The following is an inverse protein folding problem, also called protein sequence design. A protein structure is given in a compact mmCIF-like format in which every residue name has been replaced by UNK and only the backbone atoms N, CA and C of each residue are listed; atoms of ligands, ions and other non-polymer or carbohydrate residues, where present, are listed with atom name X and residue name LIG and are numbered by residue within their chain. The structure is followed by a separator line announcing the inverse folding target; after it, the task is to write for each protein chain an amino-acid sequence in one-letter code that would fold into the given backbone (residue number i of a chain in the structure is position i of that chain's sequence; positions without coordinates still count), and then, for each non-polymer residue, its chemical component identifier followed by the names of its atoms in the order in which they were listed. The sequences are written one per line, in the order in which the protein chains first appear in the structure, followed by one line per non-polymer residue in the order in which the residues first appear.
data_IF_411415558194
#
_entry.id   IF_411415558194
#
_cell.length_a   1.000
_cell.length_b   1.000
_cell.length_c   1.000
_cell.angle_alpha   90.00
_cell.angle_beta   90.00
_cell.angle_gamma   90.00
#
_symmetry.space_group_name_H-M   'P 1'
#
loop_
_entity.id
_entity.type
_entity.pdbx_description
1 polymer ?
#
# COMPACT_ATOMS: atom_id res chain seq x y z
N UNK A 1 41.37 -6.86 38.83
CA UNK A 1 42.88 -6.19 39.07
C UNK A 1 43.51 -6.78 37.42
N UNK A 2 43.80 -5.90 36.76
CA UNK A 2 44.18 -5.82 34.96
C UNK A 2 45.55 -6.01 35.24
N UNK A 3 45.52 -7.17 34.15
CA UNK A 3 46.85 -7.15 34.38
C UNK A 3 47.83 -6.66 32.99
N UNK A 4 48.76 -5.36 33.75
CA UNK A 4 49.24 -4.27 32.67
C UNK A 4 50.73 -5.15 32.01
N UNK A 5 50.79 -5.95 32.30
CA UNK A 5 52.42 -6.89 32.17
C UNK A 5 52.63 -6.64 30.57
N UNK A 6 52.32 -7.11 29.78
CA UNK A 6 52.48 -6.47 28.21
C UNK A 6 52.70 -5.46 27.82
N UNK A 7 51.91 -4.75 28.80
CA UNK A 7 52.23 -3.45 28.08
C UNK A 7 53.77 -2.91 29.02
N UNK A 8 53.86 -2.78 30.13
CA UNK A 8 55.21 -2.94 30.69
C UNK A 8 56.18 -3.58 29.99
N UNK A 9 56.60 -4.35 29.21
CA UNK A 9 57.60 -5.25 28.73
C UNK A 9 57.31 -4.85 27.59
N UNK A 10 56.78 -3.96 26.56
CA UNK A 10 57.20 -3.52 25.37
C UNK A 10 57.61 -2.05 25.38
N UNK A 11 57.09 -1.67 26.63
CA UNK A 11 57.92 0.20 27.18
C UNK A 11 59.10 -0.22 27.57
N UNK A 12 59.81 -1.27 28.22
CA UNK A 12 61.04 -1.46 28.48
C UNK A 12 61.82 -1.97 27.24
N UNK A 13 60.75 -2.71 26.26
CA UNK A 13 62.41 -2.86 25.55
C UNK A 13 62.61 -1.67 24.34
N UNK A 14 61.56 -1.00 24.27
CA UNK A 14 61.61 0.52 23.79
C UNK A 14 62.73 1.70 24.30
N UNK A 15 63.27 1.21 25.51
CA UNK A 15 64.16 2.29 26.52
C UNK A 15 65.30 1.66 26.82
N UNK A 16 66.15 0.62 25.89
CA UNK A 16 66.93 -0.34 26.68
C UNK A 16 68.11 0.25 24.81
N UNK A 17 69.53 0.91 25.26
CA UNK A 17 69.93 1.80 24.30
C UNK A 17 70.97 1.10 23.81
N UNK A 18 71.49 0.13 23.72
CA UNK A 18 72.09 -1.00 23.11
C UNK A 18 71.47 -2.05 22.04
N UNK A 19 70.99 -2.06 21.28
CA UNK A 19 70.55 -2.79 19.65
C UNK A 19 70.53 -2.10 18.57
N UNK A 20 72.52 -1.87 17.96
CA UNK A 20 72.15 -1.92 16.62
C UNK A 20 71.00 -2.74 16.15
N UNK A 21 70.49 -2.11 14.82
CA UNK A 21 69.47 -2.81 13.81
C UNK A 21 69.83 -4.17 12.94
N UNK A 22 70.06 -5.13 13.80
CA UNK A 22 69.47 -6.67 13.62
C UNK A 22 68.32 -6.69 12.72
N UNK A 23 67.99 -6.59 11.51
CA UNK A 23 66.85 -6.78 10.50
C UNK A 23 66.40 -8.04 10.78
N UNK A 24 65.02 -8.22 11.49
CA UNK A 24 64.58 -9.38 12.40
C UNK A 24 63.92 -10.35 10.94
N UNK A 25 64.80 -11.62 10.76
CA UNK A 25 64.11 -12.14 9.32
C UNK A 25 63.08 -12.43 9.81
N UNK A 26 61.96 -11.89 9.05
CA UNK A 26 60.45 -12.25 9.19
C UNK A 26 60.58 -13.71 9.12
N UNK A 27 60.42 -14.74 10.49
CA UNK A 27 60.26 -16.07 10.43
C UNK A 27 58.69 -16.17 8.93
N UNK A 28 59.27 -17.39 8.72
CA UNK A 28 58.67 -17.41 7.41
C UNK A 28 57.23 -18.43 8.25
N UNK A 29 55.93 -17.72 8.01
CA UNK A 29 55.08 -18.81 8.45
C UNK A 29 54.48 -19.77 7.88
N UNK A 30 54.55 -20.41 8.46
CA UNK A 30 53.93 -22.13 7.85
C UNK A 30 52.89 -21.83 7.72
N UNK A 31 52.58 -22.27 5.95
CA UNK A 31 51.60 -22.43 5.49
C UNK A 31 50.27 -23.91 5.99
N UNK A 32 49.93 -23.59 7.23
CA UNK A 32 48.92 -24.24 7.49
C UNK A 32 47.75 -24.66 6.75
N UNK A 33 47.50 -25.46 5.85
CA UNK A 33 46.26 -25.42 4.68
C UNK A 33 45.43 -25.94 5.57
N UNK A 34 44.95 -24.30 6.18
CA UNK A 34 43.54 -23.96 6.29
C UNK A 34 42.68 -24.30 5.35
N UNK A 35 41.65 -25.62 5.10
CA UNK A 35 40.80 -25.49 4.11
C UNK A 35 39.53 -24.32 3.96
N UNK A 36 39.96 -23.72 3.44
CA UNK A 36 38.50 -22.50 3.24
C UNK A 36 37.49 -22.77 3.54
N UNK A 37 36.68 -22.67 5.14
CA UNK A 37 35.52 -22.96 4.87
C UNK A 37 34.62 -22.67 4.44
N UNK A 38 33.44 -23.66 4.12
CA UNK A 38 33.02 -23.66 3.03
C UNK A 38 32.32 -22.18 2.07
N UNK A 39 32.37 -22.01 1.04
CA UNK A 39 32.10 -20.67 0.62
C UNK A 39 30.74 -20.78 1.43
N UNK A 40 30.01 -19.96 1.73
CA UNK A 40 28.36 -19.44 1.97
C UNK A 40 27.22 -20.03 0.77
N UNK A 41 26.32 -21.04 0.77
CA UNK A 41 25.70 -21.56 -0.11
C UNK A 41 24.64 -19.93 -0.91
N UNK A 42 24.97 -20.28 -2.32
CA UNK A 42 24.26 -19.38 -2.88
C UNK A 42 22.86 -19.22 -2.30
N UNK A 43 22.54 -19.82 -1.64
CA UNK A 43 20.94 -19.30 -1.33
C UNK A 43 21.23 -18.95 -0.04
N UNK A 44 22.41 -19.00 1.18
CA UNK A 44 22.65 -18.15 2.35
C UNK A 44 23.23 -16.70 1.36
N UNK A 45 23.88 -16.66 0.57
CA UNK A 45 23.80 -15.36 -0.05
C UNK A 45 22.89 -14.43 -0.58
N UNK A 46 22.10 -15.35 -1.60
CA UNK A 46 20.69 -14.69 -1.80
C UNK A 46 19.74 -13.90 -0.83
N UNK A 47 19.73 -14.73 0.04
CA UNK A 47 19.10 -14.66 1.15
C UNK A 47 19.50 -13.04 2.22
N UNK A 48 20.76 -13.44 2.55
CA UNK A 48 21.82 -12.22 3.11
C UNK A 48 21.51 -11.21 1.88
N UNK A 49 21.69 -10.99 1.15
CA UNK A 49 21.30 -10.30 -0.17
C UNK A 49 20.04 -9.20 -0.11
N UNK A 50 18.72 -10.26 -0.40
CA UNK A 50 17.73 -9.91 -0.35
C UNK A 50 17.38 -9.11 1.09
N UNK A 51 17.99 -9.66 2.42
CA UNK A 51 17.48 -8.78 3.73
C UNK A 51 18.49 -8.06 3.84
N UNK A 52 19.85 -7.12 3.40
CA UNK A 52 20.80 -6.79 3.34
C UNK A 52 20.69 -5.50 2.48
N UNK A 53 20.20 -5.80 1.17
CA UNK A 53 20.63 -4.61 0.04
C UNK A 53 19.51 -3.43 0.24
N UNK A 54 18.29 -3.97 0.91
CA UNK A 54 17.28 -2.99 1.04
C UNK A 54 18.07 -1.69 2.01
N UNK A 55 18.75 -2.14 3.11
CA UNK A 55 19.29 -1.65 4.29
C UNK A 55 20.48 -0.71 3.83
N UNK A 56 21.07 -0.93 2.61
CA UNK A 56 22.37 -0.44 2.40
C UNK A 56 21.79 0.36 1.19
N UNK A 57 21.15 0.45 0.43
CA UNK A 57 20.31 1.41 0.03
C UNK A 57 20.12 2.85 0.55
N UNK A 58 19.72 2.15 1.32
CA UNK A 58 18.97 3.49 2.48
C UNK A 58 20.06 4.43 3.18
N UNK A 59 21.32 3.00 3.60
CA UNK A 59 22.42 3.67 4.05
C UNK A 59 23.20 4.75 3.06
N UNK A 60 23.23 4.20 1.50
CA UNK A 60 23.37 5.13 0.74
C UNK A 60 23.03 6.56 1.30
N UNK A 61 21.51 6.85 0.91
CA UNK A 61 20.72 8.08 0.37
C UNK A 61 20.49 8.44 1.53
N UNK A 62 21.38 8.36 2.71
CA UNK A 62 21.26 9.46 4.04
C UNK A 62 22.65 9.66 4.02
N UNK A 63 23.71 9.88 3.04
CA UNK A 63 24.91 9.85 2.56
C UNK A 63 25.27 10.42 1.37
N UNK A 64 24.15 10.75 0.65
CA UNK A 64 24.65 11.32 -0.63
C UNK A 64 23.94 12.90 -0.48
N UNK A 65 24.07 14.11 -0.64
CA UNK A 65 23.71 15.20 -0.96
C UNK A 65 23.26 15.42 -2.28
N UNK A 66 22.38 16.12 -3.25
CA UNK A 66 22.09 15.56 -4.24
C UNK A 66 22.67 16.02 -5.49
N UNK A 67 22.52 15.08 -6.47
CA UNK A 67 23.51 15.26 -7.60
C UNK A 67 23.09 16.20 -8.23
N UNK A 68 24.16 17.22 -8.83
CA UNK A 68 23.99 18.27 -9.47
C UNK A 68 23.28 17.83 -11.38
N UNK A 69 21.81 17.98 -11.62
CA UNK A 69 21.24 18.07 -12.93
C UNK A 69 22.67 18.74 -13.74
N UNK A 70 22.40 18.22 -14.97
CA UNK A 70 23.42 18.50 -16.26
C UNK A 70 23.03 19.71 -16.66
N UNK A 71 24.04 20.51 -16.28
CA UNK A 71 24.18 21.99 -17.47
C UNK A 71 23.68 22.00 -18.91
N UNK A 72 22.58 22.43 -19.50
CA UNK A 72 22.53 22.45 -20.81
C UNK A 72 23.01 23.49 -20.76
N UNK A 73 24.40 24.06 -21.32
CA UNK A 73 24.49 25.39 -21.80
C UNK A 73 24.39 25.71 -23.11
N UNK A 74 23.33 27.31 -22.59
CA UNK A 74 23.28 27.78 -23.90
C UNK A 74 24.44 28.48 -24.34
N UNK A 75 24.53 28.53 -25.54
CA UNK A 75 25.51 28.89 -26.88
C UNK A 75 24.43 29.94 -27.30
N UNK A 76 24.65 31.31 -26.76
CA UNK A 76 24.29 32.66 -27.71
C UNK A 76 24.66 32.87 -28.61
N UNK A 77 23.88 33.21 -29.11
CA UNK A 77 24.47 34.35 -30.98
C UNK A 77 23.21 34.94 -31.18
N UNK A 78 23.26 36.47 -30.98
CA UNK A 78 22.22 37.19 -31.56
C UNK A 78 22.29 37.61 -33.39
N UNK A 79 21.96 37.81 -33.83
CA UNK A 79 21.01 39.40 -34.35
C UNK A 79 19.65 39.17 -35.37
N UNK A 80 19.43 40.60 -35.25
CA UNK A 80 18.25 41.44 -35.89
C UNK A 80 18.04 40.70 -37.14
N UNK A 81 16.95 40.72 -37.59
CA UNK A 81 16.11 41.65 -38.49
C UNK A 81 14.60 41.26 -38.61
N UNK A 82 13.51 42.28 -38.40
CA UNK A 82 11.93 42.16 -39.41
C UNK A 82 12.47 43.22 -40.92
N UNK A 83 11.74 43.33 -41.83
CA UNK A 83 10.02 43.39 -41.84
C UNK A 83 9.62 42.42 -43.09
N UNK A 84 8.28 42.25 -43.09
CA UNK A 84 7.34 42.55 -43.99
C UNK A 84 5.84 41.87 -44.25
N UNK A 85 4.79 42.63 -44.06
CA UNK A 85 3.80 42.69 -44.54
C UNK A 85 3.25 41.39 -45.04
N UNK A 86 1.37 41.44 -44.14
CA UNK A 86 0.50 41.18 -45.27
C UNK A 86 -0.78 40.56 -45.53
N UNK A 87 -1.93 41.11 -45.57
CA UNK A 87 -3.13 40.33 -45.93
C UNK A 87 -4.12 39.94 -44.84
N UNK A 88 -4.81 40.26 -44.21
CA UNK A 88 -6.30 40.43 -44.76
C UNK A 88 -7.39 39.24 -45.22
N UNK A 89 -8.28 38.82 -44.93
CA UNK A 89 -9.37 39.29 -43.94
C UNK A 89 -10.68 38.23 -43.57
N UNK A 90 -11.41 38.51 -42.55
CA UNK A 90 -12.61 39.31 -42.66
C UNK A 90 -13.46 38.33 -42.79
N UNK A 91 -14.53 38.11 -41.51
CA UNK A 91 -16.05 38.47 -41.02
C UNK A 91 -16.60 37.16 -41.86
N UNK A 92 -17.62 36.55 -41.48
CA UNK A 92 -18.54 37.24 -40.35
C UNK A 92 -19.18 35.97 -39.81
N UNK A 93 -20.21 36.26 -38.41
CA UNK A 93 -21.97 35.85 -38.42
C UNK A 93 -22.26 34.44 -38.49
N UNK A 94 -22.35 33.49 -37.28
CA UNK A 94 -23.80 33.78 -36.35
C UNK A 94 -24.71 32.96 -37.32
N UNK A 95 -25.55 31.94 -37.01
CA UNK A 95 -26.73 31.63 -36.01
C UNK A 95 -26.73 30.36 -35.58
N UNK A 96 -27.63 30.52 -34.14
CA UNK A 96 -28.48 29.34 -34.14
C UNK A 96 -29.23 28.64 -34.33
N UNK A 97 -29.58 27.07 -34.21
CA UNK A 97 -31.21 26.77 -34.41
C UNK A 97 -31.01 25.35 -34.09
N UNK A 98 -31.08 25.24 -32.75
CA UNK A 98 -32.61 23.88 -32.29
C UNK A 98 -32.15 22.48 -32.84
N UNK A 99 -32.16 21.69 -31.91
CA UNK A 99 -32.40 19.84 -32.21
C UNK A 99 -33.95 19.78 -32.60
N UNK A 100 -34.06 18.59 -33.19
CA UNK A 100 -33.89 17.19 -32.32
C UNK A 100 -33.55 16.12 -32.63
N UNK A 101 -33.49 15.00 -31.49
CA UNK A 101 -33.57 13.98 -31.82
C UNK A 101 -33.47 12.79 -33.18
N UNK A 102 -32.27 11.55 -33.12
CA UNK A 102 -32.56 10.17 -33.40
C UNK A 102 -30.95 9.56 -33.25
N UNK A 103 -31.34 8.35 -32.62
CA UNK A 103 -29.90 7.52 -32.57
C UNK A 103 -29.74 7.22 -33.50
N UNK A 104 -28.41 6.45 -33.54
CA UNK A 104 -27.39 5.10 -33.53
C UNK A 104 -25.98 5.93 -33.27
N UNK A 105 -25.20 5.14 -32.61
CA UNK A 105 -24.68 3.47 -32.92
C UNK A 105 -24.20 3.27 -31.67
N UNK A 106 -25.20 2.45 -31.33
CA UNK A 106 -24.55 1.43 -29.84
C UNK A 106 -24.09 -0.03 -30.92
N UNK A 107 -22.64 0.01 -30.06
CA UNK A 107 -21.40 -1.43 -30.69
C UNK A 107 -22.29 -2.42 -30.08
N UNK A 108 -22.79 -3.31 -30.30
CA UNK A 108 -23.44 -4.12 -30.64
C UNK A 108 -22.30 -5.30 -29.61
N UNK A 109 -22.44 -6.03 -28.85
CA UNK A 109 -22.40 -6.80 -28.10
C UNK A 109 -23.21 -7.81 -28.12
N UNK A 110 -23.38 -9.04 -29.33
CA UNK A 110 -24.21 -10.00 -29.28
C UNK A 110 -24.41 -10.48 -28.44
N UNK A 111 -25.56 -10.64 -27.29
CA UNK A 111 -25.92 -11.20 -26.74
C UNK A 111 -26.82 -12.91 -27.02
N UNK A 112 -26.16 -13.96 -26.90
CA UNK A 112 -26.94 -15.06 -27.16
C UNK A 112 -28.59 -14.56 -26.05
N UNK A 113 -29.26 -15.07 -27.35
CA UNK A 113 -30.59 -14.89 -27.19
C UNK A 113 -31.25 -16.17 -25.75
N UNK A 114 -30.90 -15.96 -24.18
CA UNK A 114 -32.21 -16.59 -23.21
C UNK A 114 -32.48 -15.34 -22.65
N UNK A 115 -33.20 -15.42 -22.56
CA UNK A 115 -33.95 -13.87 -21.89
C UNK A 115 -33.94 -13.78 -20.73
N UNK A 116 -32.98 -13.31 -20.06
CA UNK A 116 -32.54 -13.05 -18.36
C UNK A 116 -33.92 -12.04 -17.93
N UNK A 117 -34.85 -13.04 -17.10
CA UNK A 117 -35.63 -12.48 -16.05
C UNK A 117 -35.05 -12.00 -15.08
N UNK A 118 -35.33 -10.63 -14.30
CA UNK A 118 -34.51 -10.21 -13.11
C UNK A 118 -35.42 -11.67 -11.93
N UNK A 119 -34.22 -11.81 -11.15
CA UNK A 119 -34.82 -12.83 -10.17
C UNK A 119 -35.63 -12.40 -9.45
N UNK A 120 -36.59 -13.02 -8.67
CA UNK A 120 -37.38 -12.36 -7.18
C UNK A 120 -36.66 -12.89 -6.02
N UNK A 121 -36.47 -12.32 -5.27
CA UNK A 121 -36.17 -12.30 -3.66
C UNK A 121 -36.16 -13.94 -3.59
N UNK A 122 -37.14 -14.61 -3.40
CA UNK A 122 -37.58 -15.66 -3.01
C UNK A 122 -37.02 -17.00 -3.95
N UNK A 123 -36.83 -16.76 -5.18
CA UNK A 123 -36.23 -17.55 -6.17
C UNK A 123 -34.71 -17.57 -5.85
N UNK A 124 -33.85 -16.82 -5.39
CA UNK A 124 -32.62 -16.75 -4.61
C UNK A 124 -32.56 -17.85 -3.30
N UNK A 125 -33.89 -17.80 -2.45
CA UNK A 125 -33.90 -18.27 -1.31
C UNK A 125 -34.07 -19.76 -1.73
N UNK A 126 -34.81 -20.09 -2.78
CA UNK A 126 -34.92 -21.49 -3.41
C UNK A 126 -33.79 -22.20 -3.94
N UNK A 127 -32.51 -20.73 -4.26
CA UNK A 127 -31.41 -21.53 -4.92
C UNK A 127 -30.62 -22.01 -4.09
N UNK A 128 -30.24 -21.20 -2.88
CA UNK A 128 -29.60 -21.67 -1.84
C UNK A 128 -30.08 -22.94 -1.34
N UNK A 129 -31.28 -23.07 -0.73
CA UNK A 129 -31.80 -24.36 -0.02
C UNK A 129 -31.70 -25.53 -1.02
N UNK A 130 -31.51 -25.39 -2.78
CA UNK A 130 -31.28 -26.60 -3.47
C UNK A 130 -30.06 -26.51 -4.14
N UNK A 131 -29.22 -25.56 -3.41
CA UNK A 131 -27.43 -25.45 -4.11
C UNK A 131 -27.56 -25.59 -5.73
N UNK A 132 -28.70 -24.16 -5.72
CA UNK A 132 -28.65 -24.23 -7.07
C UNK A 132 -27.10 -23.19 -7.82
N UNK A 133 -25.60 -23.64 -7.62
CA UNK A 133 -24.88 -22.73 -7.73
C UNK A 133 -24.51 -22.20 -9.06
N UNK A 134 -25.06 -22.31 -9.70
CA UNK A 134 -25.26 -21.49 -11.16
C UNK A 134 -26.22 -20.44 -11.47
N UNK A 135 -27.36 -20.93 -11.05
CA UNK A 135 -28.44 -19.82 -10.76
C UNK A 135 -27.88 -18.90 -9.64
N UNK A 136 -26.91 -18.84 -8.76
CA UNK A 136 -26.55 -17.87 -7.37
C UNK A 136 -25.00 -17.25 -8.41
N UNK A 137 -24.16 -17.61 -8.99
CA UNK A 137 -23.37 -17.45 -9.99
C UNK A 137 -24.13 -16.35 -11.28
N UNK A 138 -24.90 -16.52 -11.44
CA UNK A 138 -25.54 -15.35 -12.79
C UNK A 138 -26.42 -14.60 -11.90
N UNK A 139 -27.33 -14.66 -10.59
CA UNK A 139 -27.38 -13.55 -9.67
C UNK A 139 -26.46 -12.43 -8.89
N UNK A 140 -25.24 -13.31 -8.82
CA UNK A 140 -23.96 -12.23 -8.86
C UNK A 140 -23.44 -11.45 -9.92
N UNK A 141 -23.54 -12.27 -10.95
CA UNK A 141 -23.09 -11.51 -11.97
C UNK A 141 -23.66 -10.14 -12.53
N UNK A 142 -25.40 -10.56 -12.62
CA UNK A 142 -26.41 -9.39 -13.21
C UNK A 142 -27.09 -8.90 -12.13
N UNK A 143 -27.61 -9.03 -10.92
CA UNK A 143 -28.24 -8.73 -9.73
C UNK A 143 -28.04 -8.91 -8.36
N UNK A 144 -26.62 -8.86 -8.45
CA UNK A 144 -25.66 -8.92 -7.32
C UNK A 144 -26.38 -8.34 -5.57
N UNK A 145 -27.22 -6.87 -6.16
CA UNK A 145 -27.91 -6.42 -4.61
C UNK A 145 -28.94 -7.34 -3.88
N UNK A 146 -29.47 -8.92 -4.86
CA UNK A 146 -30.22 -9.32 -4.52
C UNK A 146 -29.67 -10.37 -3.28
N UNK A 147 -28.57 -10.95 -3.45
CA UNK A 147 -27.57 -11.57 -2.70
C UNK A 147 -27.73 -11.16 -1.23
N UNK A 148 -27.86 -9.74 -0.79
CA UNK A 148 -27.39 -8.96 -0.17
C UNK A 148 -29.01 -8.39 0.88
N UNK A 149 -29.99 -8.73 -0.07
CA UNK A 149 -31.26 -8.01 0.43
C UNK A 149 -31.44 -8.99 1.52
N UNK A 150 -32.49 -8.38 2.55
CA UNK A 150 -32.81 -9.37 3.77
C UNK A 150 -34.52 -9.37 2.95
N UNK A 151 -34.94 -10.64 3.38
CA UNK A 151 -36.41 -11.06 2.91
C UNK A 151 -36.66 -11.76 4.17
N UNK A 152 -37.99 -11.22 4.54
CA UNK A 152 -38.46 -11.61 5.90
C UNK A 152 -37.49 -10.97 7.12
N UNK A 153 -37.15 -12.37 8.07
CA UNK A 153 -35.87 -12.06 9.05
C UNK A 153 -34.44 -12.63 8.36
N UNK A 154 -33.89 -12.47 7.19
CA UNK A 154 -32.51 -13.35 6.20
C UNK A 154 -32.28 -12.52 5.85
N UNK A 155 -30.93 -12.72 5.50
CA UNK A 155 -30.64 -12.46 3.76
C UNK A 155 -30.20 -14.35 3.46
N UNK A 156 -29.66 -14.69 2.53
CA UNK A 156 -29.40 -15.37 1.55
C UNK A 156 -28.05 -16.12 1.98
N UNK A 157 -27.08 -15.01 2.58
CA UNK A 157 -26.58 -15.76 3.14
C UNK A 157 -26.18 -16.27 4.89
N UNK A 158 -27.03 -15.47 5.83
CA UNK A 158 -27.79 -16.09 6.48
C UNK A 158 -28.69 -17.58 6.68
N UNK A 159 -29.62 -17.80 5.82
CA UNK A 159 -30.46 -18.62 5.37
C UNK A 159 -29.28 -19.62 5.23
N UNK A 160 -28.58 -19.74 4.32
CA UNK A 160 -27.70 -20.84 4.40
C UNK A 160 -26.86 -21.20 4.93
N UNK A 161 -26.46 -20.55 6.52
CA UNK A 161 -25.99 -20.80 7.61
C UNK A 161 -26.78 -21.38 8.27
N UNK A 162 -28.45 -20.64 8.42
CA UNK A 162 -28.90 -21.53 9.16
C UNK A 162 -29.74 -22.53 8.70
N UNK A 163 -29.48 -23.02 7.64
CA UNK A 163 -29.51 -24.13 7.20
C UNK A 163 -28.48 -25.37 7.94
N UNK A 164 -27.63 -25.03 8.12
CA UNK A 164 -25.83 -25.54 8.55
C UNK A 164 -25.01 -26.53 7.78
N UNK A 165 -23.98 -27.14 8.01
CA UNK A 165 -23.34 -27.88 7.49
C UNK A 165 -23.50 -28.15 5.85
N UNK A 166 -24.65 -28.65 5.91
CA UNK A 166 -25.00 -28.96 4.02
C UNK A 166 -24.70 -28.24 3.48
N UNK A 167 -24.98 -26.87 4.07
CA UNK A 167 -25.03 -25.43 3.13
C UNK A 167 -23.81 -25.26 3.39
N UNK A 168 -22.69 -25.27 3.88
CA UNK A 168 -21.73 -24.73 4.02
C UNK A 168 -20.38 -23.69 2.74
N UNK A 169 -20.75 -24.72 1.60
CA UNK A 169 -20.14 -24.42 0.45
C UNK A 169 -21.00 -23.54 -0.23
N UNK A 170 -22.47 -23.17 -0.29
CA UNK A 170 -23.21 -22.38 -0.81
C UNK A 170 -22.78 -21.04 0.32
N UNK A 171 -22.82 -21.02 1.26
CA UNK A 171 -22.35 -19.57 2.29
C UNK A 171 -20.79 -19.25 1.82
N UNK A 172 -19.35 -20.09 1.58
CA UNK A 172 -18.69 -19.58 1.21
C UNK A 172 -18.61 -19.20 -0.77
N UNK A 173 -19.55 -19.86 -1.17
CA UNK A 173 -19.67 -19.26 -2.46
C UNK A 173 -19.70 -17.59 -2.46
N UNK A 174 -21.33 -17.99 -1.37
CA UNK A 174 -22.05 -16.03 -0.99
C UNK A 174 -20.85 -15.52 -0.66
N UNK A 175 -19.98 -15.83 0.10
CA UNK A 175 -18.86 -14.67 0.97
C UNK A 175 -18.03 -14.09 -0.49
N UNK A 176 -17.51 -15.15 -1.36
CA UNK A 176 -16.94 -15.11 -2.54
C UNK A 176 -17.45 -14.51 -3.12
N UNK A 177 -18.66 -14.47 -3.66
CA UNK A 177 -19.14 -13.22 -4.40
C UNK A 177 -19.17 -11.69 -3.83
N UNK A 178 -19.40 -11.89 -2.50
CA UNK A 178 -19.32 -10.54 -1.82
C UNK A 178 -17.72 -9.75 -2.19
N UNK A 179 -16.81 -10.47 -1.54
CA UNK A 179 -15.72 -10.46 -2.07
C UNK A 179 -14.94 -10.04 -3.33
N UNK A 180 -15.27 -10.84 -4.28
CA UNK A 180 -15.16 -10.76 -5.70
C UNK A 180 -15.97 -8.76 -6.23
N UNK A 181 -16.72 -9.14 -5.60
CA UNK A 181 -17.78 -7.45 -5.55
C UNK A 181 -16.80 -6.14 -5.07
N UNK A 182 -16.39 -6.44 -4.13
CA UNK A 182 -15.66 -5.30 -3.76
C UNK A 182 -14.01 -5.35 -4.43
N UNK A 183 -13.86 -5.95 -5.09
CA UNK A 183 -12.19 -6.04 -5.65
C UNK A 183 -12.77 -5.47 -7.13
N UNK A 184 -13.64 -5.45 -7.42
CA UNK A 184 -14.13 -5.47 -8.74
C UNK A 184 -15.13 -3.82 -8.77
N UNK A 185 -14.77 -3.38 -7.63
CA UNK A 185 -15.93 -1.98 -7.33
C UNK A 185 -15.10 -0.77 -7.94
N UNK A 186 -15.28 -0.10 -8.74
CA UNK A 186 -14.55 1.18 -9.58
C UNK A 186 -14.88 2.00 -8.82
N UNK A 187 -13.53 3.05 -9.44
CA UNK A 187 -13.72 4.30 -8.30
C UNK A 187 -14.54 5.53 -8.98
N UNK A 188 -15.02 5.35 -9.80
CA UNK A 188 -16.00 6.41 -10.25
C UNK A 188 -17.36 5.93 -9.49
N UNK A 189 -17.46 4.63 -8.82
CA UNK A 189 -19.05 4.13 -8.26
C UNK A 189 -18.63 4.57 -7.04
N UNK A 190 -17.47 4.59 -5.89
CA UNK A 190 -17.25 4.68 -4.62
C UNK A 190 -18.30 5.39 -4.17
N UNK A 191 -18.38 7.02 -4.60
CA UNK A 191 -18.87 7.91 -4.11
C UNK A 191 -20.24 7.96 -4.61
N UNK A 192 -21.07 6.96 -5.29
CA UNK A 192 -22.49 7.12 -5.24
C UNK A 192 -23.22 6.48 -4.15
N UNK A 193 -24.88 7.61 -3.95
CA UNK A 193 -25.27 7.27 -2.64
C UNK A 193 -25.70 5.39 -2.84
N UNK A 194 -26.18 4.88 -3.69
CA UNK A 194 -26.04 3.65 -3.69
C UNK A 194 -25.02 2.26 -3.44
N UNK A 195 -23.74 2.54 -3.97
CA UNK A 195 -22.66 1.88 -3.72
C UNK A 195 -22.53 1.88 -2.49
N UNK A 196 -23.00 2.87 -1.35
CA UNK A 196 -22.66 3.20 -0.04
C UNK A 196 -23.65 1.86 0.82
N UNK A 197 -24.96 2.06 0.11
CA UNK A 197 -26.24 1.17 0.91
C UNK A 197 -25.41 -0.08 0.72
N UNK A 198 -25.04 -0.33 -0.65
CA UNK A 198 -24.47 -2.07 -0.84
C UNK A 198 -23.05 -2.27 0.03
N UNK A 199 -22.31 -1.17 0.41
CA UNK A 199 -21.47 -1.33 0.79
C UNK A 199 -21.69 -1.56 2.56
N UNK A 200 -22.57 -0.96 3.30
CA UNK A 200 -23.08 -1.41 4.73
C UNK A 200 -23.75 -2.66 4.62
N UNK A 201 -24.77 -2.84 3.30
CA UNK A 201 -25.29 -4.47 3.47
C UNK A 201 -23.73 -5.83 3.21
N UNK A 202 -23.13 -5.20 2.69
CA UNK A 202 -21.83 -5.92 2.83
C UNK A 202 -21.16 -6.37 3.67
N UNK A 203 -21.18 -5.30 4.92
CA UNK A 203 -20.23 -5.55 5.99
C UNK A 203 -21.00 -5.88 6.65
N UNK A 204 -22.17 -6.08 7.00
CA UNK A 204 -23.19 -6.42 7.94
C UNK A 204 -23.40 -8.07 7.30
N UNK A 205 -23.00 -8.66 6.26
CA UNK A 205 -23.38 -10.07 6.11
C UNK A 205 -21.68 -10.66 5.99
N UNK A 206 -21.03 -9.59 5.48
CA UNK A 206 -19.41 -9.92 6.51
C UNK A 206 -19.04 -10.52 8.01
N UNK A 207 -19.51 -9.29 8.57
CA UNK A 207 -19.05 -9.77 9.74
C UNK A 207 -19.67 -10.83 10.13
N UNK A 208 -21.15 -11.26 9.71
CA UNK A 208 -22.22 -12.31 10.39
C UNK A 208 -21.61 -13.63 9.78
N UNK A 209 -20.46 -13.45 8.85
CA UNK A 209 -19.75 -14.43 8.17
C UNK A 209 -18.63 -15.48 9.29
N UNK A 210 -17.98 -13.92 9.84
CA UNK A 210 -16.92 -14.12 10.71
C UNK A 210 -17.78 -14.76 11.96
N UNK A 211 -18.73 -13.77 12.34
CA UNK A 211 -18.91 -14.46 13.83
C UNK A 211 -19.93 -16.08 13.31
N UNK A 212 -20.51 -16.64 12.53
CA UNK A 212 -20.28 -17.71 12.27
C UNK A 212 -18.97 -18.52 12.15
N UNK A 213 -18.04 -18.31 11.77
CA UNK A 213 -16.74 -18.83 11.55
C UNK A 213 -16.34 -19.12 10.39
N UNK A 214 -16.68 -18.62 9.36
CA UNK A 214 -16.45 -18.99 8.20
C UNK A 214 -15.08 -18.22 7.79
N UNK A 215 -14.22 -17.45 8.56
CA UNK A 215 -13.00 -17.14 8.15
C UNK A 215 -11.85 -18.42 8.30
N UNK A 216 -12.21 -19.67 8.88
CA UNK A 216 -11.43 -20.54 9.40
C UNK A 216 -11.25 -21.02 7.97
N UNK A 217 -11.98 -21.04 6.75
CA UNK A 217 -12.43 -21.60 5.43
C UNK A 217 -12.07 -20.43 4.53
N UNK A 218 -11.59 -19.38 4.73
CA UNK A 218 -11.68 -17.88 3.98
C UNK A 218 -10.90 -16.96 4.46
N UNK A 219 -9.87 -17.75 3.92
CA UNK A 219 -8.51 -16.04 4.63
C UNK A 219 -8.78 -14.75 4.07
N UNK A 220 -9.56 -14.41 2.92
CA UNK A 220 -9.37 -13.23 2.69
C UNK A 220 -10.73 -12.44 3.12
N UNK A 221 -11.53 -13.19 4.07
CA UNK A 221 -12.90 -13.02 4.65
C UNK A 221 -12.69 -11.74 5.45
N UNK A 222 -11.55 -11.59 5.94
CA UNK A 222 -11.39 -10.60 7.48
C UNK A 222 -11.06 -8.98 6.37
N UNK A 223 -9.81 -9.72 5.20
CA UNK A 223 -9.46 -8.87 4.51
C UNK A 223 -10.64 -7.98 4.17
N UNK A 224 -11.66 -8.85 3.50
CA UNK A 224 -12.70 -8.05 2.84
C UNK A 224 -13.88 -7.36 3.72
N UNK A 225 -13.91 -7.70 4.54
CA UNK A 225 -14.50 -7.50 5.77
C UNK A 225 -14.17 -5.42 6.47
N UNK A 226 -12.51 -5.60 6.61
CA UNK A 226 -11.87 -4.75 7.01
C UNK A 226 -11.72 -3.26 5.56
N UNK A 227 -12.07 -4.18 4.62
CA UNK A 227 -11.47 -3.10 3.36
C UNK A 227 -13.39 -2.48 3.28
N UNK A 228 -14.24 -3.19 3.37
CA UNK A 228 -16.15 -3.01 3.52
C UNK A 228 -16.47 -1.59 4.38
N UNK A 229 -15.16 -2.05 5.77
CA UNK A 229 -15.66 -1.29 6.51
C UNK A 229 -15.17 -0.03 6.19
N UNK A 230 -13.95 0.41 5.76
CA UNK A 230 -13.42 1.43 5.71
C UNK A 230 -14.16 2.27 4.48
N UNK A 231 -14.25 1.48 3.59
CA UNK A 231 -15.20 2.13 2.01
C UNK A 231 -16.36 2.67 2.75
N UNK A 232 -17.01 1.88 3.84
CA UNK A 232 -18.79 2.85 4.24
C UNK A 232 -18.79 3.69 5.11
N UNK A 233 -17.35 3.39 6.12
CA UNK A 233 -17.57 4.38 7.76
C UNK A 233 -16.61 4.83 7.66
N UNK A 234 -14.90 4.26 7.24
CA UNK A 234 -14.02 4.45 7.45
C UNK A 234 -12.96 6.13 7.65
N UNK A 235 -13.56 6.86 6.69
CA UNK A 235 -13.53 8.46 6.40
C UNK A 235 -13.08 8.83 7.29
N UNK A 236 -13.67 9.29 7.92
CA UNK A 236 -13.65 9.94 9.70
C UNK A 236 -12.21 9.54 10.66
N UNK A 237 -12.29 8.23 10.33
CA UNK A 237 -11.10 7.54 11.53
C UNK A 237 -10.07 7.80 10.73
N UNK A 238 -9.84 7.59 9.19
CA UNK A 238 -8.70 7.58 8.52
C UNK A 238 -8.10 9.01 8.86
N UNK A 239 -8.73 9.86 8.82
CA UNK A 239 -8.74 11.10 8.48
C UNK A 239 -8.29 11.98 9.60
N UNK A 240 -8.72 11.53 11.19
CA UNK A 240 -7.82 11.49 12.23
C UNK A 240 -6.64 10.88 12.51
N UNK A 241 -6.59 9.33 11.82
CA UNK A 241 -4.90 9.27 12.03
C UNK A 241 -3.93 9.78 10.92
N UNK A 242 -4.47 10.46 10.18
CA UNK A 242 -3.85 10.88 9.24
C UNK A 242 -3.24 12.05 9.85
N UNK A 243 -4.06 12.75 10.23
CA UNK A 243 -3.47 14.46 11.62
C UNK A 243 -2.80 13.83 12.74
N UNK A 244 -2.87 12.48 12.93
CA UNK A 244 -1.90 12.20 14.39
C UNK A 244 -0.17 11.79 13.41
N UNK A 245 -0.47 10.82 12.47
CA UNK A 245 0.46 10.46 12.29
C UNK A 245 1.64 11.39 11.54
N UNK A 246 0.60 12.38 10.92
CA UNK A 246 1.19 14.07 10.15
C UNK A 246 2.52 14.39 11.12
N UNK A 247 1.66 14.53 12.99
CA UNK A 247 1.92 15.31 14.02
C UNK A 247 3.06 14.34 14.57
N UNK A 248 3.06 13.16 14.02
CA UNK A 248 4.36 11.84 14.60
C UNK A 248 5.34 11.94 14.41
N UNK A 249 4.99 12.46 12.65
CA UNK A 249 6.07 12.63 11.60
C UNK A 249 6.51 13.33 11.92
N UNK A 250 6.37 15.08 12.55
CA UNK A 250 7.24 16.23 12.33
C UNK A 250 7.68 16.30 13.47
N UNK A 251 7.18 15.38 14.47
CA UNK A 251 8.45 15.49 15.64
C UNK A 251 9.59 14.18 15.40
N UNK A 252 9.09 13.54 14.93
CA UNK A 252 10.43 12.45 13.95
C UNK A 252 10.14 11.35 15.23
N UNK A 253 11.64 10.86 14.99
CA UNK A 253 12.04 9.27 15.69
C UNK A 253 11.27 9.73 17.09
N UNK A 254 11.24 10.93 18.12
CA UNK A 254 10.52 11.03 19.25
C UNK A 254 8.89 10.74 18.84
N UNK A 255 8.42 10.93 18.22
CA UNK A 255 7.16 10.88 17.59
C UNK A 255 6.64 9.16 17.26
N UNK A 256 7.96 8.62 17.27
CA UNK A 256 7.42 7.30 16.57
C UNK A 256 6.30 7.03 15.50
N UNK A 257 6.31 7.41 14.89
CA UNK A 257 5.52 7.52 13.38
C UNK A 257 4.99 5.99 13.03
N UNK A 258 5.52 5.16 12.89
CA UNK A 258 5.22 3.61 12.50
C UNK A 258 4.44 3.26 13.62
N UNK A 259 5.32 3.08 14.83
CA UNK A 259 4.28 2.63 16.28
C UNK A 259 3.44 3.08 16.14
N UNK A 260 3.03 4.40 16.03
CA UNK A 260 1.82 5.18 16.37
C UNK A 260 0.39 4.92 15.16
N UNK A 261 0.95 4.54 13.50
CA UNK A 261 0.30 4.49 12.96
C UNK A 261 0.12 2.50 12.96
N UNK A 262 0.85 1.86 13.22
CA UNK A 262 0.16 0.38 13.59
C UNK A 262 -0.63 -0.02 14.55
N UNK A 263 0.03 1.11 15.88
CA UNK A 263 -0.81 0.57 16.97
C UNK A 263 -2.94 1.07 16.62
N UNK A 264 -2.55 2.05 16.43
CA UNK A 264 -4.20 3.03 15.70
C UNK A 264 -4.73 2.06 14.80
N UNK A 265 -3.81 1.28 13.67
CA UNK A 265 -4.56 0.25 12.69
C UNK A 265 -5.00 -1.40 13.92
N UNK A 266 -4.35 -1.81 14.63
CA UNK A 266 -4.44 -3.04 15.35
C UNK A 266 -5.66 -2.50 16.21
N UNK A 267 -5.58 -1.09 16.77
CA UNK A 267 -6.88 -1.08 17.80
C UNK A 267 -8.19 -0.97 17.06
N UNK A 268 -8.21 -0.25 15.81
CA UNK A 268 -9.17 -0.33 15.03
C UNK A 268 -9.72 -1.72 14.82
N UNK A 269 -9.19 -2.60 14.14
CA UNK A 269 -9.30 -3.45 13.43
C UNK A 269 -9.52 -4.77 14.89
N UNK A 270 -8.96 -4.51 16.06
CA UNK A 270 -9.35 -5.51 17.02
C UNK A 270 -10.69 -5.21 17.56
N UNK A 271 -11.21 -4.13 17.91
CA UNK A 271 -12.60 -3.31 18.13
C UNK A 271 -13.77 -3.88 17.34
N UNK A 272 -13.47 -4.02 16.22
CA UNK A 272 -14.23 -4.22 15.24
C UNK A 272 -14.53 -6.18 15.12
N UNK A 273 -13.56 -6.54 15.12
CA UNK A 273 -13.25 -8.17 15.15
C UNK A 273 -13.78 -8.82 15.52
N UNK A 274 -13.98 -8.16 17.45
CA UNK A 274 -14.03 -8.92 18.89
C UNK A 274 -13.30 -10.29 19.16
N UNK A 275 -12.67 -11.18 18.12
CA UNK A 275 -12.48 -12.53 18.22
C UNK A 275 -11.19 -12.62 18.02
N UNK A 276 -10.64 -13.01 18.69
CA UNK A 276 -8.69 -13.35 18.80
C UNK A 276 -8.11 -13.91 17.56
N UNK A 277 -8.77 -15.38 16.96
CA UNK A 277 -8.47 -15.95 15.87
C UNK A 277 -8.57 -15.58 14.71
N UNK A 278 -9.48 -14.45 14.72
CA UNK A 278 -9.67 -14.21 13.25
C UNK A 278 -8.20 -12.92 13.01
N UNK A 279 -7.59 -12.61 14.30
CA UNK A 279 -6.68 -11.58 13.90
C UNK A 279 -5.03 -12.05 13.95
N UNK A 280 -4.67 -13.68 13.44
CA UNK A 280 -3.91 -13.81 13.27
C UNK A 280 -3.88 -13.80 11.43
N UNK A 281 -5.26 -13.68 10.74
CA UNK A 281 -5.23 -13.56 9.66
C UNK A 281 -4.75 -12.07 8.96
N UNK A 282 -4.87 -11.09 10.20
CA UNK A 282 -5.10 -9.72 9.83
C UNK A 282 -3.51 -9.06 9.72
N UNK A 283 -2.47 -9.72 10.15
CA UNK A 283 -1.18 -9.62 10.25
C UNK A 283 -0.90 -8.22 8.99
N UNK A 284 -1.11 -8.96 7.79
CA UNK A 284 -0.94 -8.60 6.77
C UNK A 284 -1.74 -7.53 6.28
N UNK A 285 -2.68 -7.37 6.41
CA UNK A 285 -3.55 -6.29 6.03
C UNK A 285 -2.97 -5.23 7.19
N UNK A 286 -2.96 -5.46 8.40
CA UNK A 286 -2.24 -4.31 9.48
C UNK A 286 -0.90 -3.63 8.90
N UNK A 287 -0.16 -4.99 8.08
CA UNK A 287 1.31 -3.85 7.63
C UNK A 287 0.83 -3.03 6.58
N UNK A 288 0.20 -3.78 5.58
CA UNK A 288 -0.16 -2.92 4.16
C UNK A 288 -1.02 -1.18 4.82
N UNK A 289 -1.87 -1.45 5.94
CA UNK A 289 -2.67 -0.06 6.16
C UNK A 289 -2.02 0.95 7.30
N UNK A 290 -0.98 -0.24 7.87
CA UNK A 290 0.65 1.15 8.61
C UNK A 290 1.25 1.48 7.51
N UNK A 291 1.23 1.01 6.28
CA UNK A 291 2.13 1.53 5.28
C UNK A 291 1.30 3.08 4.63
N UNK A 292 0.44 2.68 4.13
CA UNK A 292 -1.01 3.54 3.66
C UNK A 292 -1.02 4.82 5.30
N UNK A 293 -1.20 4.65 6.42
CA UNK A 293 -1.48 5.66 6.95
C UNK A 293 0.05 6.64 7.02
N UNK A 294 1.04 6.02 7.08
CA UNK A 294 2.24 6.80 6.66
C UNK A 294 2.23 7.51 5.14
N UNK A 295 1.95 7.08 4.30
CA UNK A 295 2.13 7.98 2.88
C UNK A 295 0.60 8.70 2.74
N UNK A 296 -0.53 8.66 3.31
CA UNK A 296 -1.26 9.60 3.52
C UNK A 296 -0.67 10.39 4.41
N UNK A 297 0.09 10.39 5.51
CA UNK A 297 0.16 11.25 6.74
C UNK A 297 1.45 12.25 5.97
N UNK A 298 2.59 11.85 5.89
CA UNK A 298 3.53 12.36 5.10
C UNK A 298 2.90 13.14 3.79
N UNK A 299 1.63 12.81 2.80
CA UNK A 299 1.25 13.56 1.70
C UNK A 299 0.56 14.67 2.25
N UNK A 300 -0.25 14.59 3.44
CA UNK A 300 -0.79 15.66 4.40
C UNK A 300 -0.23 16.56 4.70
N UNK A 301 0.85 16.80 5.54
CA UNK A 301 2.30 17.79 5.46
C UNK A 301 2.71 18.44 4.23
N UNK A 302 3.04 17.97 3.18
CA UNK A 302 3.63 18.21 2.21
C UNK A 302 2.23 19.08 1.40
N UNK A 303 1.12 19.27 1.54
CA UNK A 303 -0.17 19.59 0.58
C UNK A 303 -0.31 21.10 1.61
N UNK A 304 0.15 21.20 3.18
CA UNK A 304 0.64 22.64 3.83
C UNK A 304 1.24 23.54 2.84
N UNK A 305 2.44 23.12 1.75
CA UNK A 305 3.35 24.04 0.94
C UNK A 305 3.42 23.38 -0.56
N UNK A 306 2.05 22.98 -1.18
CA UNK A 306 2.12 22.24 -2.23
C UNK A 306 0.62 22.40 -2.71
N UNK A 307 -0.15 23.01 -4.15
CA UNK A 307 -0.67 23.37 -4.43
C UNK A 307 -1.36 21.65 -4.99
N UNK A 308 -1.52 20.87 -4.17
CA UNK A 308 -2.20 19.53 -4.88
C UNK A 308 -3.60 19.11 -4.34
N UNK A 309 -3.86 17.82 -4.72
CA UNK A 309 -5.05 17.23 -4.10
C UNK A 309 -4.54 16.08 -2.97
N UNK A 310 -5.63 15.56 -1.96
CA UNK A 310 -5.02 14.45 -0.96
C UNK A 310 -5.89 13.52 -2.14
N UNK A 311 -4.56 12.07 -1.30
CA UNK A 311 -5.35 11.24 -1.47
C UNK A 311 -6.86 10.47 -1.08
N UNK A 312 -7.34 9.98 -2.71
CA UNK A 312 -8.53 9.40 -1.89
C UNK A 312 -8.83 8.15 -0.40
N UNK A 313 -9.43 8.83 0.45
CA UNK A 313 -9.07 7.66 1.20
C UNK A 313 -9.81 6.43 1.19
N UNK A 314 -10.47 6.16 0.08
CA UNK A 314 -10.89 5.08 -0.31
C UNK A 314 -9.78 4.24 -0.91
N UNK A 315 -9.32 4.37 -1.09
CA UNK A 315 -7.58 3.55 -1.29
C UNK A 315 -7.09 3.06 -0.40
N UNK A 316 -7.65 3.56 0.96
CA UNK A 316 -6.78 2.86 1.91
C UNK A 316 -6.84 1.60 1.96
N UNK A 317 -5.75 0.53 2.35
CA UNK A 317 -5.28 -0.26 2.67
C UNK A 317 -5.84 -1.51 1.80
N UNK A 318 -6.15 -0.93 0.18
CA UNK A 318 -6.39 -1.66 -1.13
C UNK A 318 -5.27 -2.01 -2.16
N UNK A 319 -4.68 -2.53 -2.23
CA UNK A 319 -3.66 -3.55 -2.65
C UNK A 319 -2.12 -2.59 -2.57
N UNK A 320 -1.73 -1.84 -3.73
CA UNK A 320 -0.96 -0.66 -4.10
C UNK A 320 -1.24 0.42 -4.86
N UNK A 321 -2.98 0.87 -4.12
CA UNK A 321 -3.52 2.10 -4.70
C UNK A 321 -3.38 3.26 -4.02
N UNK A 322 -2.69 3.25 -2.53
CA UNK A 322 -1.97 4.81 -2.30
C UNK A 322 -0.62 4.42 -2.43
N UNK A 323 0.14 3.43 -2.83
CA UNK A 323 1.55 4.12 -3.30
C UNK A 323 1.40 4.34 -4.71
N UNK A 324 0.62 3.67 -5.61
CA UNK A 324 0.87 4.64 -6.61
C UNK A 324 0.14 5.91 -6.71
N UNK A 325 -0.92 6.51 -6.31
CA UNK A 325 -1.48 7.40 -6.31
C UNK A 325 -0.65 8.40 -5.24
N UNK A 326 0.33 8.09 -4.43
CA UNK A 326 1.17 9.08 -3.49
C UNK A 326 3.21 9.16 -4.76
N UNK A 327 3.33 7.88 -5.31
CA UNK A 327 3.96 8.21 -6.15
C UNK A 327 3.70 9.36 -7.46
N UNK A 328 2.78 9.12 -8.27
CA UNK A 328 2.25 9.89 -9.58
C UNK A 328 2.03 11.44 -8.19
N UNK A 329 1.93 11.64 -7.64
CA UNK A 329 1.82 13.40 -6.92
C UNK A 329 3.42 13.42 -6.50
N UNK A 330 3.99 12.55 -6.54
CA UNK A 330 5.60 13.28 -6.03
C UNK A 330 6.03 13.48 -7.14
N UNK A 331 5.92 12.89 -7.88
CA UNK A 331 6.49 12.86 -9.56
C UNK A 331 6.12 14.40 -9.91
N UNK A 332 4.35 14.46 -10.24
CA UNK A 332 3.41 15.74 -11.29
C UNK A 332 4.48 17.00 -9.75
N UNK A 333 4.78 17.02 -8.82
CA UNK A 333 5.24 18.22 -7.83
C UNK A 333 6.70 17.85 -7.91
N UNK A 334 7.57 17.04 -8.06
CA UNK A 334 8.90 17.10 -8.40
C UNK A 334 9.50 18.29 -7.75
N UNK A 335 9.56 18.85 -8.90
CA UNK A 335 10.27 20.15 -8.84
C UNK A 335 9.69 21.35 -7.34
N UNK A 336 8.60 21.50 -7.11
CA UNK A 336 7.81 21.89 -5.57
C UNK A 336 8.14 21.56 -4.98
N UNK A 337 8.17 20.09 -4.68
CA UNK A 337 9.07 19.51 -3.29
C UNK A 337 10.26 19.64 -3.34
N UNK A 338 11.70 19.46 -4.59
CA UNK A 338 12.65 19.76 -4.05
C UNK A 338 12.86 21.39 -3.60
N UNK A 339 11.99 22.43 -4.04
CA UNK A 339 11.96 24.11 -3.35
C UNK A 339 11.53 24.17 -2.04
N UNK A 340 10.31 23.33 -1.61
CA UNK A 340 9.58 24.25 -0.52
C UNK A 340 9.80 23.00 0.86
N UNK A 341 9.38 21.97 0.43
CA UNK A 341 9.50 21.17 1.67
C UNK A 341 10.57 20.67 2.34
N UNK A 342 10.54 20.80 3.74
CA UNK A 342 11.74 20.26 5.20
C UNK A 342 12.64 19.42 4.42
N UNK A 343 14.29 18.94 5.09
CA UNK A 343 15.03 18.22 4.45
C UNK A 343 14.43 17.06 5.07
N UNK A 344 13.80 16.83 6.22
CA UNK A 344 13.20 15.96 6.91
C UNK A 344 12.85 15.26 6.27
N UNK A 345 10.95 16.18 5.90
CA UNK A 345 10.02 15.65 4.76
C UNK A 345 10.56 14.83 3.55
N UNK A 346 11.46 15.42 2.82
CA UNK A 346 12.33 14.93 1.72
C UNK A 346 13.30 13.59 2.10
N UNK A 347 13.42 13.35 3.27
CA UNK A 347 14.32 12.34 3.49
C UNK A 347 13.36 11.01 3.87
N UNK A 348 12.30 11.61 4.73
CA UNK A 348 11.03 10.85 5.02
C UNK A 348 10.43 10.19 3.57
N UNK A 349 10.28 11.14 2.47
CA UNK A 349 9.39 10.72 0.96
C UNK A 349 10.26 9.96 0.60
N UNK A 350 11.50 9.77 0.42
CA UNK A 350 12.86 8.73 -0.06
C UNK A 350 12.76 7.66 0.44
N UNK A 351 12.81 7.55 2.19
CA UNK A 351 12.40 6.23 2.60
C UNK A 351 11.27 5.52 2.47
N UNK A 352 10.10 6.20 2.30
CA UNK A 352 8.68 5.38 1.72
C UNK A 352 8.83 5.18 0.64
N UNK A 353 9.33 5.94 -0.70
CA UNK A 353 9.73 5.62 -1.80
C UNK A 353 10.48 4.24 -2.27
N UNK A 354 11.78 4.63 -1.54
CA UNK A 354 12.70 3.06 -1.60
C UNK A 354 11.99 1.91 -1.17
N UNK A 355 11.59 1.64 0.45
CA UNK A 355 10.99 0.79 1.11
C UNK A 355 9.79 0.22 0.18
N UNK A 356 8.68 1.29 -0.21
CA UNK A 356 7.91 0.33 0.01
C UNK A 356 7.93 0.23 -2.30
N UNK A 357 8.75 0.00 -2.55
CA UNK A 357 8.59 0.25 -4.27
C UNK A 357 8.96 -1.44 -4.18
N UNK A 358 8.55 -1.73 -5.30
CA UNK A 358 8.49 -3.35 -6.06
C UNK A 358 7.93 -4.39 -5.10
N UNK A 359 7.49 -5.48 -5.87
CA UNK A 359 6.77 -6.68 -4.84
C UNK A 359 7.43 -7.73 -4.31
N UNK A 360 8.97 -7.94 -4.61
CA UNK A 360 9.79 -8.81 -3.72
C UNK A 360 9.48 -8.66 -2.40
N UNK A 361 8.89 -8.03 -1.72
CA UNK A 361 9.23 -8.04 0.31
C UNK A 361 7.52 -7.52 0.43
N UNK A 362 7.35 -8.55 1.54
CA UNK A 362 6.48 -8.55 1.96
C UNK A 362 6.02 -7.44 2.95
N UNK A 363 4.68 -6.93 2.78
CA UNK A 363 4.33 -5.27 3.65
C UNK A 363 5.08 -5.74 5.14
N UNK A 364 4.98 -6.58 5.58
CA UNK A 364 5.32 -6.75 6.97
C UNK A 364 6.94 -6.53 7.38
N UNK A 365 7.75 -6.95 6.19
CA UNK A 365 9.25 -6.82 6.37
C UNK A 365 9.57 -5.65 5.97
N UNK A 366 8.07 -4.90 4.76
CA UNK A 366 8.69 -3.33 4.83
C UNK A 366 8.22 -2.37 6.01
N UNK A 367 7.44 -2.86 6.90
CA UNK A 367 7.01 -2.06 8.25
C UNK A 367 8.49 -2.11 8.85
N UNK A 368 8.86 -3.37 8.84
CA UNK A 368 10.05 -3.98 9.68
C UNK A 368 11.48 -3.05 9.26
N UNK A 369 11.52 -2.63 8.16
CA UNK A 369 12.54 -1.38 7.75
C UNK A 369 11.98 -0.45 7.63
N UNK A 370 10.33 0.23 7.45
CA UNK A 370 10.57 1.63 7.87
C UNK A 370 10.51 2.10 8.98
N UNK A 371 10.31 0.99 10.34
CA UNK A 371 10.40 1.42 11.70
C UNK A 371 11.65 1.49 11.78
N UNK A 372 12.99 0.78 11.46
CA UNK A 372 14.07 1.26 11.53
C UNK A 372 14.80 2.29 11.60
N UNK A 373 14.10 2.78 10.14
CA UNK A 373 14.47 4.02 9.80
C UNK A 373 13.92 4.81 10.77
N UNK A 374 12.33 5.13 10.39
CA UNK A 374 11.09 6.38 10.93
C UNK A 374 11.35 6.37 12.26
N UNK A 375 11.59 5.62 12.98
CA UNK A 375 11.43 5.18 14.45
C UNK A 375 12.75 4.86 15.30
N UNK A 376 12.72 4.55 14.76
CA UNK A 376 14.69 3.74 15.79
C UNK A 376 15.50 4.42 15.35
N UNK A 377 15.90 4.63 13.93
CA UNK A 377 16.71 5.05 13.61
C UNK A 377 17.86 6.36 13.68
N UNK A 378 19.18 6.71 13.62
CA UNK A 378 19.64 8.25 13.07
C UNK A 378 19.03 9.53 12.77
N UNK A 379 18.25 9.55 11.89
CA UNK A 379 17.05 10.09 11.32
C UNK A 379 17.89 10.81 10.41
N UNK A 380 17.58 12.42 10.01
CA UNK A 380 18.55 13.31 9.36
C UNK A 380 18.19 14.57 10.18
#
# INVERSE_FOLDING_TARGET
MVNNASVILSIVERFSPDFAQRSVTRARVSPDPCLPARLPTTGFLQREAEQNAPKAVLRQLRRSPTPPSPTTEYHDATEDTQPHAGRRGSVSSESDQTSPTRSLFTISRSQPSGGWKEPQPFEVFRAVERKDIMFLMEVRDRAFPLLLRKTGDATPLLHAMRIGQSHRDVAIILLGAFSRWINHLEDSEIGLPRTRVILKALRTNLKLGIDYGLYKSQSDLVASFMQTLVMSEGEKWIRAQVSSVSLALRSGNAGKPVSTAEAAVRKFATKELSKADAIAALEDYVANATTDLLLLGAWAIALESIEGEPIPVYYFARDDRVFKSFMDRVNTHQATIRRTLSRRLKWQFRVLQNVLEGRNTTYRRKVEIVTEELDDGDGV
#
